data_IF_448049996291
#
_entry.id   IF_448049996291
#
_cell.length_a   1.000
_cell.length_b   1.000
_cell.length_c   1.000
_cell.angle_alpha   90.00
_cell.angle_beta   90.00
_cell.angle_gamma   90.00
#
_symmetry.space_group_name_H-M   'P 1'
#
loop_
_entity.id
_entity.type
_entity.pdbx_description
1 polymer ?
#
# COMPACT_ATOMS: atom_id res chain seq x y z
N UNK A 1 -17.56 -6.71 -26.78
CA UNK A 1 -17.60 -5.89 -26.19
C UNK A 1 -16.76 -6.34 -24.92
N UNK A 2 -15.83 -5.42 -25.43
CA UNK A 2 -14.15 -5.45 -24.60
C UNK A 2 -14.72 -5.12 -23.03
N UNK A 3 -14.75 -6.59 -22.42
CA UNK A 3 -14.75 -5.28 -20.70
C UNK A 3 -13.48 -4.80 -20.51
N UNK A 4 -13.50 -3.63 -20.44
CA UNK A 4 -11.63 -2.94 -19.90
C UNK A 4 -11.65 -3.08 -18.67
N UNK A 5 -10.91 -4.50 -18.12
CA UNK A 5 -10.37 -4.75 -17.24
C UNK A 5 -9.38 -3.40 -16.80
N UNK A 6 -9.58 -2.13 -16.18
CA UNK A 6 -8.73 -1.60 -15.56
C UNK A 6 -7.51 -1.97 -14.65
N UNK A 7 -7.69 -3.16 -14.52
CA UNK A 7 -6.93 -3.62 -13.61
C UNK A 7 -5.60 -4.42 -14.67
N UNK A 8 -5.76 -4.39 -16.02
CA UNK A 8 -4.74 -4.99 -17.11
C UNK A 8 -3.91 -3.75 -17.46
N UNK A 9 -3.99 -2.35 -17.54
CA UNK A 9 -3.66 -1.16 -17.99
C UNK A 9 -1.80 -1.47 -17.60
N UNK A 10 -1.15 -1.45 -18.41
CA UNK A 10 0.47 -1.58 -17.58
C UNK A 10 0.51 -0.88 -17.01
N UNK A 11 -0.05 0.65 -17.47
CA UNK A 11 0.12 1.65 -16.47
C UNK A 11 0.11 2.18 -15.43
N UNK A 12 -1.33 1.26 -15.00
CA UNK A 12 -2.29 1.65 -13.84
C UNK A 12 -1.70 0.25 -13.03
N UNK A 13 -1.22 -0.55 -13.11
CA UNK A 13 -0.37 -1.42 -12.60
C UNK A 13 0.61 -1.12 -11.56
N UNK A 14 1.28 0.21 -12.05
CA UNK A 14 2.35 1.16 -11.49
C UNK A 14 2.02 2.33 -10.46
N UNK A 15 0.44 2.62 -10.74
CA UNK A 15 0.37 3.41 -9.73
C UNK A 15 0.08 3.08 -8.28
N UNK A 16 -0.02 3.63 -7.43
CA UNK A 16 0.16 3.71 -5.66
C UNK A 16 -1.58 3.41 -5.71
N UNK A 17 -2.29 2.24 -5.32
CA UNK A 17 -3.47 2.23 -4.76
C UNK A 17 -3.76 2.87 -3.21
N UNK A 18 -4.66 4.11 -2.81
CA UNK A 18 -4.92 4.05 -1.70
C UNK A 18 -5.85 2.42 -1.18
N UNK A 19 -5.64 2.51 -0.39
CA UNK A 19 -6.30 1.05 0.24
C UNK A 19 -7.36 0.98 1.23
N UNK A 20 -6.69 2.72 2.27
CA UNK A 20 -7.14 2.75 3.23
C UNK A 20 -6.65 3.94 4.00
N UNK A 21 -7.38 4.17 5.44
CA UNK A 21 -6.80 5.01 6.21
C UNK A 21 -7.01 4.37 8.18
N UNK A 22 -6.20 4.48 8.67
CA UNK A 22 -5.86 3.83 10.27
C UNK A 22 -5.23 4.67 11.02
N UNK A 23 -5.67 4.94 12.44
CA UNK A 23 -5.40 5.34 13.31
C UNK A 23 -4.52 4.54 14.01
N UNK A 24 -3.06 5.00 13.92
CA UNK A 24 -1.57 4.09 14.87
C UNK A 24 -1.00 5.07 15.43
N UNK A 25 0.27 4.76 16.21
CA UNK A 25 1.15 5.77 16.26
C UNK A 25 2.57 5.45 15.25
N UNK A 26 2.82 6.08 15.21
CA UNK A 26 3.61 6.63 14.21
C UNK A 26 5.04 6.34 14.89
N UNK A 27 5.49 4.73 14.01
CA UNK A 27 7.29 4.73 14.10
C UNK A 27 8.44 6.10 14.23
N UNK A 28 8.24 6.56 13.63
CA UNK A 28 8.78 7.83 13.56
C UNK A 28 9.04 9.18 14.26
N UNK A 29 7.59 9.58 14.55
CA UNK A 29 7.62 10.84 15.42
C UNK A 29 6.61 10.50 16.63
N UNK A 30 6.88 9.45 16.97
CA UNK A 30 5.57 9.27 18.21
C UNK A 30 4.16 9.58 18.36
N UNK A 31 3.70 10.02 17.17
CA UNK A 31 2.15 10.86 17.53
C UNK A 31 0.93 9.93 17.01
N UNK A 32 -0.09 9.84 18.07
CA UNK A 32 -1.20 8.88 17.24
C UNK A 32 -1.79 9.49 16.58
N UNK A 33 -1.74 9.13 15.36
CA UNK A 33 -2.56 10.14 14.12
C UNK A 33 -2.59 9.24 12.79
N UNK A 34 -3.73 9.55 12.18
CA UNK A 34 -4.00 8.57 11.03
C UNK A 34 -2.71 8.47 9.93
N UNK A 35 -2.89 7.45 9.26
CA UNK A 35 -1.94 6.84 8.60
C UNK A 35 -2.67 6.40 7.66
N UNK A 36 -2.04 7.20 5.66
CA UNK A 36 -2.79 6.33 4.91
C UNK A 36 -2.05 4.86 4.26
N UNK A 37 -2.61 4.17 4.21
CA UNK A 37 -2.22 2.88 3.50
C UNK A 37 -2.47 2.87 2.46
N UNK A 38 -1.19 2.95 1.85
CA UNK A 38 -0.90 2.45 0.10
C UNK A 38 -0.03 0.94 -0.38
N UNK A 39 -0.83 0.63 -1.39
CA UNK A 39 -0.29 -0.20 -2.18
C UNK A 39 0.51 0.38 -3.42
N UNK A 40 1.92 -0.15 -3.01
CA UNK A 40 2.71 0.33 -3.98
C UNK A 40 3.66 -0.45 -4.66
N UNK A 41 3.20 -0.97 -6.56
CA UNK A 41 3.78 -1.75 -6.98
C UNK A 41 4.73 -2.41 -7.14
N UNK A 42 5.81 -3.57 -6.98
CA UNK A 42 7.19 -3.85 -6.72
C UNK A 42 7.18 -4.13 -7.99
N UNK A 43 8.35 -3.46 -9.06
CA UNK A 43 9.09 -4.12 -10.20
C UNK A 43 10.35 -5.12 -9.63
N UNK A 44 9.98 -6.32 -10.26
CA UNK A 44 11.33 -7.11 -9.68
C UNK A 44 11.20 -7.68 -11.87
N UNK A 45 12.63 -7.36 -11.97
CA UNK A 45 13.48 -7.42 -13.01
C UNK A 45 12.80 -6.83 -14.24
N UNK A 46 11.35 -7.56 -14.96
CA UNK A 46 10.74 -7.28 -15.81
C UNK A 46 9.57 -7.22 -15.83
N UNK A 47 8.46 -7.46 -14.32
CA UNK A 47 7.51 -7.68 -14.01
C UNK A 47 6.94 -6.88 -12.90
N UNK A 48 5.84 -6.48 -12.62
CA UNK A 48 5.27 -5.79 -11.79
C UNK A 48 4.82 -7.07 -10.49
N UNK A 49 4.77 -6.90 -9.53
CA UNK A 49 4.37 -7.95 -8.61
C UNK A 49 3.35 -7.14 -7.72
N UNK A 50 2.07 -7.37 -7.95
CA UNK A 50 1.21 -6.83 -7.63
C UNK A 50 1.22 -7.60 -5.83
N UNK A 51 1.38 -8.56 -5.70
CA UNK A 51 1.51 -9.25 -4.36
C UNK A 51 3.39 -9.80 -4.00
N UNK A 52 3.85 -8.60 -3.89
CA UNK A 52 5.40 -8.34 -3.38
C UNK A 52 5.27 -7.96 -1.47
N UNK A 53 5.71 -8.68 -0.78
CA UNK A 53 5.52 -8.89 0.69
C UNK A 53 5.69 -7.13 1.02
N UNK A 54 6.70 -6.77 0.50
CA UNK A 54 7.03 -4.96 0.84
C UNK A 54 6.04 -3.71 -0.19
N UNK A 55 5.00 -4.43 -0.72
CA UNK A 55 4.35 -3.41 -1.27
C UNK A 55 3.32 -2.50 -0.52
N UNK A 56 2.63 -2.53 0.65
CA UNK A 56 2.05 -2.44 1.17
C UNK A 56 2.79 -1.89 2.11
N UNK A 57 2.09 -0.16 2.32
CA UNK A 57 3.03 1.11 2.95
C UNK A 57 1.73 1.66 3.96
N UNK A 58 2.06 2.70 4.74
CA UNK A 58 1.91 3.21 5.76
C UNK A 58 2.34 4.49 5.87
N UNK A 59 1.40 5.70 5.48
CA UNK A 59 2.05 7.16 5.42
C UNK A 59 1.49 7.98 6.40
N UNK A 60 2.26 8.67 7.35
CA UNK A 60 2.23 9.22 8.52
C UNK A 60 0.97 10.99 7.86
N UNK A 61 0.21 10.94 7.94
CA UNK A 61 -0.78 12.55 7.56
C UNK A 61 0.53 13.78 8.50
N UNK A 62 1.27 13.58 9.38
CA UNK A 62 1.74 14.34 10.08
C UNK A 62 3.29 14.65 10.02
N UNK A 63 4.41 13.23 9.52
CA UNK A 63 5.56 13.48 9.74
C UNK A 63 6.07 13.06 8.08
N UNK A 64 4.54 12.83 6.92
CA UNK A 64 4.80 12.61 5.62
C UNK A 64 5.91 11.22 5.64
N UNK A 65 6.30 10.57 6.36
CA UNK A 65 7.16 9.07 6.74
C UNK A 65 6.20 8.17 6.18
N UNK A 66 6.72 7.45 5.37
CA UNK A 66 6.55 5.88 4.95
C UNK A 66 6.96 4.78 5.91
N UNK A 67 6.09 3.92 6.09
CA UNK A 67 6.51 2.33 6.83
C UNK A 67 6.03 1.25 5.68
N UNK A 68 6.83 0.63 5.63
CA UNK A 68 6.80 -0.74 4.82
C UNK A 68 5.94 -1.57 5.97
N UNK A 69 4.57 -1.91 5.79
CA UNK A 69 3.82 -3.20 6.34
C UNK A 69 4.23 -4.30 6.08
N UNK A 70 4.63 -5.09 6.69
CA UNK A 70 4.91 -6.72 6.54
C UNK A 70 4.65 -7.76 7.31
N UNK A 71 4.07 -9.12 7.37
CA UNK A 71 3.78 -9.83 8.02
C UNK A 71 2.33 -9.85 8.57
N UNK A 72 2.00 -9.88 10.21
CA UNK A 72 0.62 -9.70 10.14
C UNK A 72 -0.18 -8.80 10.03
N UNK A 73 0.61 -7.29 9.96
CA UNK A 73 0.21 -6.26 10.05
C UNK A 73 -0.32 -5.91 8.36
N UNK A 74 0.29 -6.78 7.69
CA UNK A 74 -0.43 -7.07 6.37
C UNK A 74 -1.50 -7.56 5.85
N UNK A 75 -1.51 -8.88 6.69
CA UNK A 75 -2.17 -10.06 6.65
C UNK A 75 -3.99 -9.50 7.21
N UNK A 76 -3.87 -8.90 7.92
CA UNK A 76 -4.69 -7.39 9.03
C UNK A 76 -5.38 -7.03 7.67
N UNK A 77 -4.23 -5.57 6.98
CA UNK A 77 -4.88 -4.90 6.23
C UNK A 77 -5.54 -5.57 4.59
N UNK A 78 -5.21 -6.43 4.59
CA UNK A 78 -5.72 -7.74 3.23
C UNK A 78 -6.88 -8.52 3.45
N UNK A 79 -6.77 -9.34 4.66
CA UNK A 79 -7.85 -9.91 5.43
C UNK A 79 -8.97 -9.60 6.08
N UNK A 80 -8.91 -8.09 6.31
CA UNK A 80 -10.59 -7.40 6.47
C UNK A 80 -11.43 -6.94 5.51
N UNK A 81 -10.87 -7.73 3.99
CA UNK A 81 -11.45 -7.41 3.03
C UNK A 81 -12.43 -8.52 2.46
#
# INVERSE_FOLDING_TARGET
MGVFRTDRIPGLSRIPTELGREQRPCDRCGTETRHILYRVPKKLVFVYLKDHPKNLQATCMECARSTVLTGEERERVFGSR
#
